data_IF_171099633807
#
_entry.id   IF_171099633807
#
_cell.length_a   1.000
_cell.length_b   1.000
_cell.length_c   1.000
_cell.angle_alpha   90.00
_cell.angle_beta   90.00
_cell.angle_gamma   90.00
#
_symmetry.space_group_name_H-M   'P 1'
#
loop_
_entity.id
_entity.type
_entity.pdbx_description
1 polymer ?
#
# COMPACT_ATOMS: atom_id res chain seq x y z
N UNK A 1 -2.80 17.11 39.36
CA UNK A 1 -1.34 16.56 38.89
C UNK A 1 -1.60 15.17 38.29
N UNK A 2 -1.41 15.09 36.76
CA UNK A 2 -1.75 13.75 36.16
C UNK A 2 -0.22 13.41 36.44
N UNK A 3 0.01 12.14 36.80
CA UNK A 3 1.02 11.34 37.08
C UNK A 3 1.40 10.41 35.25
N UNK A 4 2.27 10.82 34.63
CA UNK A 4 2.58 10.80 33.78
C UNK A 4 3.56 9.36 33.95
N UNK A 5 3.03 8.04 33.62
CA UNK A 5 3.99 7.19 34.02
C UNK A 5 5.05 6.66 32.85
N UNK A 6 6.07 6.61 33.80
CA UNK A 6 7.64 6.77 32.96
C UNK A 6 7.95 5.13 32.82
N UNK A 7 8.32 4.41 31.84
CA UNK A 7 8.54 3.24 31.47
C UNK A 7 10.22 3.78 30.69
N UNK A 8 11.17 2.63 31.08
CA UNK A 8 12.47 2.23 30.64
C UNK A 8 12.23 1.93 28.85
N UNK A 9 12.63 2.59 28.28
CA UNK A 9 12.62 1.98 26.45
C UNK A 9 13.52 0.56 26.41
N UNK A 10 12.72 -0.42 26.16
CA UNK A 10 12.68 -1.55 25.81
C UNK A 10 14.39 -1.46 24.83
N UNK A 11 14.69 -0.70 24.20
CA UNK A 11 16.03 -0.83 22.88
C UNK A 11 17.03 0.11 23.74
N UNK A 12 16.94 1.20 24.08
CA UNK A 12 18.02 2.01 24.88
C UNK A 12 18.16 2.14 26.08
N UNK A 13 17.18 1.50 26.97
CA UNK A 13 17.61 1.46 28.08
C UNK A 13 17.05 2.88 28.67
N UNK A 14 16.84 3.83 28.05
CA UNK A 14 15.95 5.38 28.48
C UNK A 14 14.96 5.53 29.23
N UNK A 15 15.19 6.30 29.87
CA UNK A 15 13.73 6.67 30.69
C UNK A 15 12.75 7.47 29.59
N UNK A 16 11.42 6.82 29.60
CA UNK A 16 10.81 7.77 28.09
C UNK A 16 9.08 8.23 28.87
N UNK A 17 8.72 9.10 28.68
CA UNK A 17 7.49 10.33 29.06
C UNK A 17 6.29 10.11 27.84
N UNK A 18 6.70 9.54 26.64
CA UNK A 18 5.99 9.25 25.65
C UNK A 18 6.31 7.84 25.00
N UNK A 19 5.58 6.72 25.43
CA UNK A 19 6.14 5.55 24.68
C UNK A 19 4.55 4.57 24.05
N UNK A 20 5.48 4.13 22.98
CA UNK A 20 4.52 3.05 22.37
C UNK A 20 4.80 1.72 22.95
N UNK A 21 3.27 0.93 23.78
CA UNK A 21 3.50 -0.17 24.22
C UNK A 21 3.36 -1.36 23.02
N UNK A 22 4.22 -2.38 23.00
CA UNK A 22 4.07 -3.56 21.74
C UNK A 22 3.84 -4.33 22.90
N UNK A 23 2.88 -5.33 22.55
CA UNK A 23 2.91 -6.88 22.77
C UNK A 23 3.77 -7.60 22.35
N UNK A 24 4.67 -8.76 23.41
CA UNK A 24 5.50 -9.41 22.81
C UNK A 24 4.63 -10.88 23.18
N UNK A 25 5.59 -11.91 22.21
CA UNK A 25 4.45 -13.23 21.78
C UNK A 25 4.73 -14.08 23.51
N UNK A 26 5.26 -13.40 24.49
CA UNK A 26 5.24 -13.92 25.75
C UNK A 26 3.98 -13.10 26.72
N UNK A 27 2.84 -12.44 26.17
CA UNK A 27 1.81 -11.68 26.53
C UNK A 27 2.74 -10.34 27.50
N UNK A 28 4.07 -10.18 27.59
CA UNK A 28 4.60 -9.32 28.25
C UNK A 28 4.28 -7.76 27.12
N UNK A 29 5.05 -6.76 27.86
CA UNK A 29 4.89 -5.39 26.83
C UNK A 29 6.32 -5.10 26.52
N UNK A 30 6.66 -4.84 25.63
CA UNK A 30 8.00 -3.67 25.27
C UNK A 30 7.69 -2.23 24.95
N UNK A 31 8.23 -1.32 25.85
CA UNK A 31 7.88 -0.20 25.13
C UNK A 31 9.04 0.70 24.47
N UNK A 32 8.92 1.24 23.75
CA UNK A 32 9.90 2.26 23.03
C UNK A 32 9.77 3.59 23.19
N UNK A 33 10.81 4.39 22.93
CA UNK A 33 10.74 5.64 22.97
C UNK A 33 10.92 6.22 21.66
N UNK A 34 10.29 7.66 21.45
CA UNK A 34 10.37 8.16 20.12
C UNK A 34 10.88 8.16 19.04
N UNK A 35 12.36 8.02 19.49
CA UNK A 35 14.03 8.83 19.18
C UNK A 35 14.11 6.99 18.51
N UNK A 36 14.09 5.93 19.22
CA UNK A 36 14.42 4.48 18.97
C UNK A 36 13.32 4.12 17.50
N UNK A 37 11.98 4.65 18.22
CA UNK A 37 10.66 4.21 16.90
C UNK A 37 10.91 5.07 15.46
N UNK A 38 11.76 6.34 15.84
CA UNK A 38 12.00 6.76 14.11
C UNK A 38 13.35 6.29 14.16
N UNK A 39 14.72 6.15 14.28
CA UNK A 39 15.62 5.31 14.21
C UNK A 39 15.37 3.98 13.26
N UNK A 40 14.55 3.18 13.73
CA UNK A 40 13.99 1.70 13.22
C UNK A 40 13.12 2.25 11.85
N UNK A 41 12.69 3.58 11.94
CA UNK A 41 12.06 3.56 10.24
C UNK A 41 10.67 3.08 10.09
N UNK A 42 10.08 2.45 11.35
CA UNK A 42 8.61 1.88 11.38
C UNK A 42 7.64 2.38 11.81
N UNK A 43 7.39 3.78 12.02
CA UNK A 43 6.41 5.03 12.22
C UNK A 43 5.57 4.25 11.10
N UNK A 44 5.26 4.28 10.01
CA UNK A 44 4.61 4.36 9.10
C UNK A 44 3.74 2.86 8.95
N UNK A 45 4.66 2.01 9.45
CA UNK A 45 3.98 0.44 9.17
C UNK A 45 3.44 0.12 11.13
N UNK A 46 3.58 0.94 11.47
CA UNK A 46 3.11 1.01 13.10
C UNK A 46 1.89 1.48 12.60
N UNK A 47 1.55 2.65 12.24
CA UNK A 47 0.49 3.06 11.78
C UNK A 47 -0.48 2.63 10.52
N UNK A 48 -0.20 1.87 9.67
CA UNK A 48 -1.02 1.50 8.72
C UNK A 48 -1.51 0.06 9.59
N UNK A 49 -0.38 -0.48 10.15
CA UNK A 49 -1.23 -1.58 11.36
C UNK A 49 -2.04 -1.16 11.92
N UNK A 50 -1.96 -0.26 12.64
CA UNK A 50 -3.22 -0.11 13.59
C UNK A 50 -4.58 0.16 12.78
N UNK A 51 -4.39 1.04 11.74
CA UNK A 51 -5.51 1.06 11.03
C UNK A 51 -6.00 0.53 10.38
N UNK A 52 -5.10 -0.56 9.91
CA UNK A 52 -5.78 -1.45 8.76
C UNK A 52 -6.00 -2.87 9.06
N UNK A 53 -5.38 -3.13 10.08
CA UNK A 53 -5.33 -4.62 10.41
C UNK A 53 -4.98 -4.14 12.21
N UNK A 54 -4.22 -5.58 12.85
CA UNK A 54 -4.44 -5.45 13.95
C UNK A 54 -2.94 -5.03 15.08
N UNK A 55 -3.23 -4.72 16.12
CA UNK A 55 -1.52 -4.23 16.62
C UNK A 55 -0.79 -5.38 16.27
N UNK A 56 0.52 -4.36 16.04
CA UNK A 56 2.03 -4.99 16.24
C UNK A 56 2.65 -5.10 17.43
N UNK A 57 3.01 -7.05 17.31
CA UNK A 57 4.16 -7.29 18.12
C UNK A 57 5.31 -6.44 18.17
N UNK A 58 6.38 -6.56 19.01
CA UNK A 58 7.60 -6.15 19.11
C UNK A 58 8.62 -7.00 18.23
N UNK A 59 8.21 -8.29 17.77
CA UNK A 59 8.72 -9.19 17.17
C UNK A 59 8.60 -9.29 15.50
N UNK A 60 7.39 -8.64 15.30
CA UNK A 60 7.00 -7.99 13.66
C UNK A 60 7.48 -6.52 13.79
N UNK A 61 7.92 -5.77 14.48
CA UNK A 61 8.18 -4.74 14.42
C UNK A 61 9.82 -4.88 14.32
N UNK A 62 10.61 -5.95 14.75
CA UNK A 62 11.89 -6.20 14.13
C UNK A 62 12.41 -6.78 13.18
N UNK A 63 10.55 -7.42 12.57
CA UNK A 63 11.40 -8.40 11.20
C UNK A 63 11.15 -7.40 10.28
N UNK A 64 10.48 -6.48 10.72
CA UNK A 64 9.89 -5.13 9.45
C UNK A 64 10.91 -4.61 9.26
N UNK A 65 11.38 -4.22 10.36
CA UNK A 65 12.71 -2.97 10.33
C UNK A 65 13.88 -3.80 9.63
N UNK A 66 14.63 -4.88 9.60
CA UNK A 66 14.99 -5.45 9.05
C UNK A 66 14.84 -5.68 7.56
N UNK A 67 13.82 -6.42 7.01
CA UNK A 67 13.68 -6.39 5.97
C UNK A 67 13.56 -4.78 4.99
N UNK A 68 12.98 -4.10 6.08
CA UNK A 68 13.09 -2.63 4.99
C UNK A 68 14.30 -1.62 5.49
N UNK A 69 15.00 -2.16 5.80
CA UNK A 69 16.58 -1.59 5.80
C UNK A 69 17.15 -2.56 4.95
N UNK A 70 17.13 -3.78 4.70
CA UNK A 70 17.59 -4.29 3.57
C UNK A 70 17.15 -3.87 1.96
N UNK A 71 15.70 -3.29 1.77
CA UNK A 71 15.07 -2.75 0.75
C UNK A 71 15.73 -1.73 0.40
N UNK A 72 15.77 -0.61 1.19
CA UNK A 72 16.36 0.87 1.66
C UNK A 72 17.71 0.72 1.06
N UNK A 73 18.56 -0.43 1.49
CA UNK A 73 20.18 -0.60 1.27
C UNK A 73 20.27 -0.58 -0.35
N UNK A 74 19.19 -1.26 -1.25
CA UNK A 74 19.26 -1.37 -2.84
C UNK A 74 18.87 0.38 -3.37
N UNK A 75 18.17 0.73 -2.57
CA UNK A 75 17.85 2.16 -3.38
C UNK A 75 18.95 2.74 -3.85
N UNK A 76 18.39 3.13 -5.13
CA UNK A 76 19.64 4.41 -5.56
C UNK A 76 18.46 5.65 -6.06
N UNK A 77 19.49 6.46 -6.56
CA UNK A 77 18.48 7.96 -7.27
C UNK A 77 18.54 7.89 -8.24
N UNK A 78 16.92 7.88 -8.18
CA UNK A 78 15.78 7.61 -9.24
C UNK A 78 15.29 8.83 -8.78
N UNK A 79 15.59 9.31 -10.47
CA UNK A 79 14.55 10.65 -11.72
C UNK A 79 13.02 10.52 -10.64
N UNK A 80 12.19 11.32 -10.35
CA UNK A 80 11.48 11.87 -10.20
C UNK A 80 9.69 11.92 -11.43
N UNK A 81 9.05 10.73 -11.50
CA UNK A 81 8.16 11.22 -12.81
C UNK A 81 6.52 11.57 -11.89
N UNK A 82 5.92 11.87 -11.87
CA UNK A 82 4.24 12.44 -11.55
C UNK A 82 3.18 11.55 -12.78
N UNK A 83 2.77 10.72 -12.43
CA UNK A 83 1.14 10.29 -13.47
C UNK A 83 0.30 11.47 -13.37
N UNK A 84 -0.21 12.31 -14.08
CA UNK A 84 -0.78 13.09 -14.39
C UNK A 84 -1.61 13.61 -15.63
N UNK A 85 -2.58 14.59 -15.77
CA UNK A 85 -3.05 15.08 -16.94
C UNK A 85 -2.31 15.18 -18.61
N UNK A 86 -1.01 15.44 -18.38
CA UNK A 86 -0.05 15.40 -19.43
C UNK A 86 0.98 14.19 -19.14
N UNK A 87 0.89 13.29 -18.59
CA UNK A 87 1.76 12.45 -18.55
C UNK A 87 2.04 11.74 -20.01
N UNK A 88 1.20 11.64 -20.73
CA UNK A 88 1.03 10.77 -21.90
C UNK A 88 2.23 11.76 -22.54
N UNK A 89 2.64 12.87 -23.03
CA UNK A 89 3.60 13.57 -23.61
C UNK A 89 5.18 13.14 -23.22
N UNK A 90 5.62 12.74 -22.06
CA UNK A 90 6.63 12.62 -21.49
C UNK A 90 6.73 11.07 -21.24
N UNK A 91 6.19 10.14 -21.36
CA UNK A 91 6.16 8.45 -21.19
C UNK A 91 6.77 8.07 -21.98
N UNK A 92 7.80 7.28 -21.85
CA UNK A 92 7.98 5.99 -23.01
C UNK A 92 8.43 4.81 -22.14
N UNK A 93 7.42 3.66 -22.81
CA UNK A 93 7.74 2.62 -22.25
C UNK A 93 8.87 1.85 -21.87
N UNK A 94 8.97 1.40 -20.70
CA UNK A 94 10.20 0.56 -19.73
C UNK A 94 11.10 2.43 -19.17
N UNK A 95 10.85 3.38 -18.98
CA UNK A 95 10.91 3.89 -18.59
C UNK A 95 10.93 4.00 -17.02
N UNK A 96 10.08 3.47 -16.44
CA UNK A 96 9.72 3.41 -14.94
C UNK A 96 11.02 2.19 -14.10
N UNK A 97 11.76 1.54 -15.36
CA UNK A 97 12.92 0.63 -14.59
C UNK A 97 14.14 1.75 -13.92
N UNK A 98 14.09 3.02 -14.27
CA UNK A 98 14.85 3.98 -13.79
C UNK A 98 14.11 5.12 -13.65
N UNK A 99 13.42 4.67 -12.91
CA UNK A 99 12.60 6.10 -12.69
C UNK A 99 11.99 6.22 -11.33
N UNK A 100 11.36 7.30 -10.92
CA UNK A 100 10.38 6.98 -9.28
C UNK A 100 9.22 7.70 -9.94
N UNK A 101 8.07 6.74 -10.01
CA UNK A 101 6.80 7.38 -10.82
C UNK A 101 6.10 7.28 -9.38
N UNK A 102 4.99 8.82 -9.16
CA UNK A 102 3.97 8.53 -8.32
C UNK A 102 3.05 8.28 -8.73
N UNK A 103 1.93 7.54 -8.22
CA UNK A 103 0.42 7.08 -8.82
C UNK A 103 -0.16 7.94 -7.55
N UNK A 104 -1.14 8.84 -7.78
CA UNK A 104 -1.45 8.78 -6.41
C UNK A 104 -0.53 9.17 -5.37
N UNK A 105 -0.78 8.71 -3.95
CA UNK A 105 -0.82 8.68 -2.78
C UNK A 105 0.32 7.50 -2.36
N UNK A 106 0.63 6.96 -3.58
CA UNK A 106 1.70 5.60 -4.24
C UNK A 106 2.98 6.39 -4.68
N UNK A 107 4.42 6.13 -4.39
CA UNK A 107 5.42 6.56 -5.41
C UNK A 107 6.32 4.58 -5.63
N UNK A 108 6.50 4.57 -6.77
CA UNK A 108 6.71 3.13 -6.87
C UNK A 108 8.23 3.52 -7.65
N UNK A 109 9.11 2.74 -7.23
CA UNK A 109 10.50 2.47 -7.93
C UNK A 109 10.33 1.31 -7.82
N UNK A 110 11.72 0.73 -8.81
CA UNK A 110 12.22 -0.61 -9.18
C UNK A 110 12.50 -1.44 -7.78
N UNK A 111 12.52 -0.84 -7.00
CA UNK A 111 13.52 -2.03 -5.66
C UNK A 111 12.30 -1.84 -4.67
N UNK A 112 11.31 -0.37 -4.62
CA UNK A 112 9.89 -0.67 -3.65
C UNK A 112 8.82 0.57 -4.36
N UNK A 113 7.73 -0.20 -3.52
CA UNK A 113 6.36 0.68 -3.88
C UNK A 113 6.48 1.52 -2.20
N UNK A 114 6.25 2.96 -2.17
CA UNK A 114 6.00 3.38 -0.89
C UNK A 114 4.87 4.26 -0.91
N UNK A 115 3.81 3.82 0.13
CA UNK A 115 2.68 4.65 0.31
C UNK A 115 2.57 6.14 1.32
N UNK A 116 2.68 7.38 0.22
CA UNK A 116 3.11 8.55 0.94
C UNK A 116 2.29 9.14 1.95
N UNK A 117 1.02 8.65 2.22
CA UNK A 117 0.17 8.30 3.75
C UNK A 117 0.69 7.47 4.94
N UNK A 118 1.80 6.88 4.77
CA UNK A 118 2.08 5.61 5.84
C UNK A 118 3.95 5.91 6.11
N UNK A 119 4.39 7.10 6.70
CA UNK A 119 5.91 7.18 6.11
C UNK A 119 6.77 6.42 6.60
N UNK A 120 7.78 5.88 5.53
CA UNK A 120 8.55 4.73 5.83
C UNK A 120 7.67 3.24 5.49
N UNK A 121 6.96 3.51 5.12
CA UNK A 121 6.64 1.86 4.97
C UNK A 121 6.49 1.72 3.27
N UNK A 122 7.18 0.32 3.03
CA UNK A 122 7.86 0.13 1.93
C UNK A 122 7.41 -1.21 1.97
N UNK A 123 6.50 -1.52 0.42
CA UNK A 123 6.47 -2.89 -0.16
C UNK A 123 7.72 -3.80 -1.25
N UNK A 124 8.12 -4.82 -1.34
CA UNK A 124 9.05 -4.75 -2.15
C UNK A 124 7.93 -5.42 -3.14
N UNK A 125 8.40 -5.12 -4.72
CA UNK A 125 7.81 -5.10 -5.94
C UNK A 125 7.48 -6.51 -6.45
N UNK A 126 8.67 -7.54 -5.87
CA UNK A 126 8.38 -8.81 -5.99
C UNK A 126 7.60 -9.91 -5.57
N UNK A 127 7.07 -9.03 -4.22
CA UNK A 127 6.32 -9.60 -3.38
C UNK A 127 4.58 -9.17 -3.57
N UNK A 128 4.31 -7.97 -4.37
CA UNK A 128 3.18 -7.98 -4.81
C UNK A 128 2.57 -8.89 -6.13
N UNK A 129 1.24 -10.15 -5.92
CA UNK A 129 0.55 -11.24 -6.21
C UNK A 129 -0.18 -10.53 -7.32
N UNK A 130 -0.97 -9.77 -6.84
CA UNK A 130 -2.06 -9.07 -7.54
C UNK A 130 -2.30 -7.48 -7.48
N UNK A 131 -2.50 -7.00 -8.53
CA UNK A 131 -3.22 -5.42 -8.55
C UNK A 131 -4.31 -5.21 -8.73
N UNK A 132 -5.36 -4.81 -8.18
CA UNK A 132 -6.55 -4.53 -8.83
C UNK A 132 -6.72 -2.91 -8.74
N UNK A 133 -7.72 -2.79 -9.86
CA UNK A 133 -7.93 -1.50 -10.32
C UNK A 133 -9.47 -0.83 -10.89
N UNK A 134 -10.05 -0.27 -10.03
CA UNK A 134 -11.55 0.77 -10.36
C UNK A 134 -11.52 1.95 -10.84
N UNK A 135 -12.39 2.45 -11.46
CA UNK A 135 -12.55 3.52 -11.84
C UNK A 135 -14.01 4.04 -11.79
N UNK A 136 -13.98 5.54 -10.92
CA UNK A 136 -15.13 6.11 -10.82
C UNK A 136 -15.03 7.40 -11.33
N UNK A 137 -16.04 7.63 -12.29
CA UNK A 137 -16.85 8.97 -12.70
C UNK A 137 -17.64 9.69 -11.43
N UNK A 138 -17.43 10.39 -10.50
CA UNK A 138 -18.41 11.13 -10.20
C UNK A 138 -17.96 10.45 -8.53
N UNK A 139 -16.43 10.78 -7.83
CA UNK A 139 -16.22 10.45 -6.31
C UNK A 139 -16.95 12.22 -6.13
N UNK A 140 -18.14 11.69 -5.02
CA UNK A 140 -19.01 12.71 -4.28
C UNK A 140 -18.29 14.12 -3.81
N UNK A 141 -17.16 13.70 -3.64
CA UNK A 141 -16.40 15.04 -2.55
C UNK A 141 -15.32 15.97 -3.78
N UNK A 142 -15.13 15.53 -4.94
CA UNK A 142 -13.80 16.35 -5.68
C UNK A 142 -14.16 17.10 -6.55
N UNK A 143 -15.60 16.54 -7.11
CA UNK A 143 -15.88 16.80 -8.91
C UNK A 143 -14.65 16.11 -9.49
N UNK A 144 -13.85 15.12 -9.44
CA UNK A 144 -12.96 14.25 -10.35
C UNK A 144 -13.12 12.69 -10.32
N UNK A 145 -12.72 12.20 -11.98
CA UNK A 145 -12.59 10.93 -12.04
C UNK A 145 -11.28 10.35 -11.12
N UNK A 146 -11.59 9.15 -10.72
CA UNK A 146 -10.44 8.36 -9.48
C UNK A 146 -10.03 7.46 -10.00
N UNK A 147 -8.98 6.86 -9.82
CA UNK A 147 -8.24 5.54 -10.15
C UNK A 147 -8.23 5.38 -8.64
N UNK A 148 -8.82 3.97 -8.22
CA UNK A 148 -8.27 3.55 -6.89
C UNK A 148 -7.53 2.00 -7.53
N UNK A 149 -6.40 1.95 -6.86
CA UNK A 149 -5.42 1.01 -6.97
C UNK A 149 -5.37 0.18 -5.72
N UNK A 150 -5.77 -0.92 -5.49
CA UNK A 150 -5.23 -2.21 -4.54
C UNK A 150 -4.14 -3.12 -4.73
N UNK A 151 -3.50 -3.49 -4.09
CA UNK A 151 -1.95 -3.99 -3.92
C UNK A 151 -2.59 -5.79 -3.00
N UNK A 152 -1.80 -6.37 -3.68
CA UNK A 152 -2.14 -7.18 -2.63
C UNK A 152 -0.42 -8.29 -2.74
N UNK A 153 0.14 -8.58 -1.09
CA UNK A 153 1.28 -8.70 -1.54
C UNK A 153 1.09 -10.42 -0.24
N UNK A 154 2.20 -10.78 -0.69
CA UNK A 154 2.50 -12.01 -0.23
C UNK A 154 3.10 -11.91 1.50
N UNK A 155 3.50 -10.56 1.49
CA UNK A 155 4.53 -10.03 2.58
C UNK A 155 3.13 -9.74 3.64
N UNK A 156 3.58 -10.44 4.88
CA UNK A 156 2.50 -11.50 5.94
C UNK A 156 2.69 -9.50 7.13
N UNK A 157 3.07 -8.61 6.48
CA UNK A 157 3.58 -7.34 7.19
C UNK A 157 2.60 -6.40 6.77
N UNK A 158 1.93 -6.38 5.70
CA UNK A 158 1.57 -5.66 4.42
C UNK A 158 0.39 -6.67 3.49
N UNK A 159 -0.41 -7.42 3.61
CA UNK A 159 -1.00 -8.02 3.47
C UNK A 159 -1.77 -7.27 1.98
N UNK A 160 -2.11 -6.12 1.73
CA UNK A 160 -3.10 -5.46 1.64
C UNK A 160 -2.85 -3.65 1.30
N UNK A 161 -3.01 -3.02 0.43
CA UNK A 161 -2.91 -1.81 0.56
C UNK A 161 -3.74 -1.21 -0.60
N UNK A 162 -4.57 -0.16 -0.50
CA UNK A 162 -5.13 0.68 -1.52
C UNK A 162 -4.49 2.27 -1.72
N UNK A 163 -4.90 2.61 -2.87
CA UNK A 163 -4.40 3.80 -3.16
C UNK A 163 -5.44 4.65 -3.87
N UNK A 164 -5.78 6.31 -3.50
CA UNK A 164 -6.50 6.57 -4.46
C UNK A 164 -5.86 7.60 -5.37
N UNK A 165 -6.07 7.94 -6.50
CA UNK A 165 -5.80 8.77 -7.41
C UNK A 165 -6.65 9.28 -8.42
N UNK A 166 -6.80 11.21 -8.01
CA UNK A 166 -8.01 11.75 -8.65
C UNK A 166 -7.18 12.57 -9.34
N UNK A 167 -7.64 12.92 -10.85
CA UNK A 167 -7.73 13.99 -11.77
C UNK A 167 -8.56 14.87 -11.58
N UNK A 168 -7.61 15.93 -11.20
CA UNK A 168 -8.36 17.47 -11.23
C UNK A 168 -8.75 18.35 -12.09
N UNK A 169 -9.29 17.20 -13.36
CA UNK A 169 -10.34 17.43 -14.53
C UNK A 169 -11.21 16.79 -14.59
N UNK A 170 -12.65 17.13 -14.64
CA UNK A 170 -13.71 15.51 -15.20
C UNK A 170 -13.29 15.43 -16.17
N UNK A 171 -12.42 14.46 -16.91
CA UNK A 171 -12.13 13.89 -17.99
C UNK A 171 -13.00 12.71 -18.27
N UNK A 172 -13.99 12.94 -18.53
CA UNK A 172 -15.63 11.78 -18.26
C UNK A 172 -14.71 10.79 -19.01
N UNK A 173 -15.19 9.74 -18.14
CA UNK A 173 -14.06 8.12 -18.55
C UNK A 173 -14.32 7.72 -20.00
N UNK A 174 -15.28 8.51 -20.92
CA UNK A 174 -15.02 8.02 -22.30
C UNK A 174 -13.83 8.83 -22.84
N UNK A 175 -12.74 9.77 -22.47
CA UNK A 175 -12.02 9.80 -23.20
C UNK A 175 -11.11 8.97 -23.68
N UNK A 176 -10.21 9.40 -25.18
CA UNK A 176 -8.73 8.33 -25.15
C UNK A 176 -7.76 8.87 -24.35
N UNK A 177 -7.76 9.79 -23.63
CA UNK A 177 -6.41 10.31 -22.81
C UNK A 177 -6.44 9.26 -21.57
N UNK A 178 -7.27 9.19 -21.16
CA UNK A 178 -7.68 8.45 -20.09
C UNK A 178 -7.32 6.33 -20.31
N UNK A 179 -7.52 6.45 -21.25
CA UNK A 179 -7.54 4.94 -21.80
C UNK A 179 -5.76 4.64 -22.13
N UNK A 180 -5.01 5.63 -22.62
CA UNK A 180 -3.63 5.95 -22.19
C UNK A 180 -3.32 5.95 -21.20
N UNK A 181 -4.08 6.57 -19.76
CA UNK A 181 -3.41 6.82 -18.18
C UNK A 181 -3.56 5.23 -17.75
N UNK A 182 -4.75 4.69 -18.21
CA UNK A 182 -5.10 3.14 -17.47
C UNK A 182 -3.75 2.68 -18.32
N UNK A 183 -3.34 2.35 -19.90
CA UNK A 183 -2.44 1.74 -20.07
C UNK A 183 -1.30 1.87 -19.47
N UNK A 184 -0.97 3.31 -19.28
CA UNK A 184 0.34 3.23 -18.80
C UNK A 184 0.80 3.13 -17.13
N UNK A 185 -0.52 3.36 -16.41
CA UNK A 185 -0.74 2.32 -15.02
C UNK A 185 -0.48 1.10 -15.09
N UNK A 186 -0.70 0.47 -15.78
CA UNK A 186 -0.49 -0.71 -15.84
C UNK A 186 0.36 -1.21 -16.43
N UNK A 187 1.13 -1.09 -17.63
CA UNK A 187 2.85 -1.15 -18.02
C UNK A 187 3.20 -0.89 -17.25
N UNK A 188 3.55 0.61 -16.38
CA UNK A 188 4.21 0.64 -14.83
C UNK A 188 4.59 -0.71 -13.71
N UNK A 189 2.89 -1.10 -13.32
CA UNK A 189 3.04 -1.82 -12.72
C UNK A 189 3.41 -3.02 -13.30
N UNK A 190 3.46 -3.89 -14.42
CA UNK A 190 3.49 -4.80 -14.88
C UNK A 190 4.75 -4.87 -14.81
N UNK A 191 5.61 -3.42 -14.85
CA UNK A 191 7.53 -3.09 -15.36
C UNK A 191 7.70 -3.77 -14.09
N UNK A 192 7.38 -2.92 -12.56
CA UNK A 192 8.14 -2.83 -11.79
C UNK A 192 8.05 -4.12 -10.87
N UNK A 193 6.33 -4.68 -10.66
CA UNK A 193 5.92 -5.87 -10.13
C UNK A 193 6.11 -6.90 -10.67
N UNK A 194 7.31 -7.85 -10.59
CA UNK A 194 7.50 -8.77 -11.20
C UNK A 194 6.96 -10.42 -10.58
N UNK A 195 6.51 -9.94 -9.45
CA UNK A 195 5.56 -11.19 -8.70
C UNK A 195 4.48 -11.38 -9.14
N UNK A 196 3.98 -10.41 -9.96
CA UNK A 196 2.43 -10.59 -10.57
C UNK A 196 1.86 -11.93 -11.03
N UNK A 197 1.35 -12.78 -10.48
CA UNK A 197 0.57 -13.55 -10.66
C UNK A 197 -0.44 -13.45 -11.59
N UNK A 198 -1.52 -12.62 -11.37
CA UNK A 198 -2.57 -12.04 -12.17
C UNK A 198 -2.52 -10.76 -12.87
N UNK A 199 -3.74 -10.73 -14.01
CA UNK A 199 -2.84 -9.58 -14.80
C UNK A 199 -4.16 -8.42 -14.27
N UNK A 200 -3.73 -7.35 -13.88
CA UNK A 200 -4.37 -6.56 -13.52
C UNK A 200 -5.51 -6.39 -14.05
N UNK A 201 -6.66 -5.93 -13.24
CA UNK A 201 -8.09 -6.32 -13.70
C UNK A 201 -8.86 -5.52 -12.52
N UNK A 202 -10.42 -5.52 -12.64
CA UNK A 202 -10.86 -4.97 -11.71
C UNK A 202 -11.19 -6.24 -10.49
N UNK A 203 -11.54 -5.85 -9.41
CA UNK A 203 -11.14 -6.72 -8.13
C UNK A 203 -11.85 -8.18 -8.35
N UNK A 204 -13.57 -8.08 -8.68
CA UNK A 204 -14.65 -8.79 -9.46
C UNK A 204 -13.64 -9.65 -10.39
N UNK A 205 -12.74 -9.71 -11.31
CA UNK A 205 -12.40 -10.23 -12.29
C UNK A 205 -11.33 -10.84 -11.98
N UNK A 206 -10.56 -10.01 -10.72
CA UNK A 206 -9.33 -11.00 -10.19
C UNK A 206 -9.69 -12.02 -9.50
N UNK A 207 -10.69 -11.96 -8.53
CA UNK A 207 -11.31 -13.02 -7.68
C UNK A 207 -11.80 -14.02 -8.19
N UNK A 208 -12.59 -14.02 -9.39
CA UNK A 208 -12.93 -14.95 -10.58
C UNK A 208 -11.78 -15.84 -10.56
N UNK A 209 -10.24 -15.02 -10.87
CA UNK A 209 -9.54 -16.02 -11.78
C UNK A 209 -8.64 -16.02 -10.62
N UNK A 210 -8.96 -16.01 -9.27
CA UNK A 210 -8.34 -16.40 -7.97
C UNK A 210 -8.90 -17.68 -7.85
N UNK A 211 -10.91 -17.98 -7.26
CA UNK A 211 -11.13 -18.74 -7.19
C UNK A 211 -10.88 -20.40 -7.92
N UNK A 212 -11.11 -19.53 -9.27
CA UNK A 212 -10.99 -21.32 -10.29
C UNK A 212 -9.13 -21.56 -10.81
N UNK A 213 -8.19 -20.55 -10.04
CA UNK A 213 -6.80 -21.06 -10.08
C UNK A 213 -6.80 -22.38 -9.54
N UNK A 214 -6.55 -23.44 -9.90
CA UNK A 214 -6.31 -24.80 -9.41
C UNK A 214 -4.85 -25.03 -9.08
N UNK A 215 -3.89 -24.11 -9.57
CA UNK A 215 -2.73 -24.31 -9.55
C UNK A 215 -1.99 -22.95 -8.53
N UNK A 216 -3.15 -22.70 -7.64
CA UNK A 216 -2.66 -21.53 -6.96
C UNK A 216 -1.49 -22.19 -5.81
N UNK A 217 -0.12 -21.97 -6.12
CA UNK A 217 0.76 -22.32 -5.02
C UNK A 217 1.73 -20.64 -4.34
N UNK A 218 1.39 -20.16 -3.68
CA UNK A 218 2.05 -18.47 -2.66
C UNK A 218 2.04 -19.44 -1.70
N UNK A 219 3.30 -19.91 -0.85
CA UNK A 219 3.20 -20.50 0.33
C UNK A 219 3.31 -19.70 1.33
N UNK A 220 3.06 -18.40 1.29
CA UNK A 220 2.95 -17.31 2.24
C UNK A 220 1.48 -16.68 2.66
N UNK A 221 0.65 -17.24 1.15
CA UNK A 221 -0.71 -16.58 1.83
C UNK A 221 -1.45 -17.61 1.26
N UNK A 222 -2.51 -18.02 1.69
CA UNK A 222 -3.49 -19.01 1.39
C UNK A 222 -4.37 -18.37 0.52
N UNK A 223 -4.80 -19.60 -0.23
CA UNK A 223 -5.64 -18.78 -1.09
C UNK A 223 -7.11 -18.44 -0.86
N UNK A 224 -7.72 -18.84 0.09
CA UNK A 224 -8.95 -18.40 1.25
C UNK A 224 -8.63 -16.76 1.81
N UNK A 225 -7.68 -16.59 2.29
CA UNK A 225 -7.03 -14.96 2.67
C UNK A 225 -7.27 -14.33 1.57
N UNK A 226 -6.56 -14.80 0.32
CA UNK A 226 -6.37 -13.66 -0.86
C UNK A 226 -7.97 -13.45 -1.27
N UNK A 227 -8.73 -14.80 -1.54
CA UNK A 227 -10.07 -14.24 -1.83
C UNK A 227 -10.84 -13.70 -0.92
N UNK A 228 -10.39 -13.64 0.68
CA UNK A 228 -11.25 -12.45 1.25
C UNK A 228 -10.77 -11.51 0.98
N UNK A 229 -9.67 -10.56 0.83
CA UNK A 229 -9.17 -9.29 0.89
C UNK A 229 -9.62 -8.93 -0.55
N UNK A 230 -9.51 -9.68 -1.60
CA UNK A 230 -10.08 -9.14 -3.12
C UNK A 230 -11.70 -9.71 -2.99
N UNK A 231 -12.68 -10.05 -1.88
CA UNK A 231 -13.96 -9.67 -1.78
C UNK A 231 -14.24 -8.48 -1.02
N UNK A 232 -13.53 -8.32 -0.09
CA UNK A 232 -13.24 -6.95 0.94
C UNK A 232 -13.64 -5.56 0.30
N UNK A 233 -12.10 -5.90 -1.30
CA UNK A 233 -12.13 -4.81 -1.96
C UNK A 233 -13.18 -4.76 -3.06
N UNK A 234 -13.52 -5.86 -3.47
CA UNK A 234 -14.70 -5.35 -4.26
C UNK A 234 -16.13 -5.05 -3.64
N UNK A 235 -16.16 -5.11 -2.55
CA UNK A 235 -17.20 -4.62 -1.97
C UNK A 235 -16.92 -3.35 -1.96
N UNK A 236 -16.32 -2.93 -1.44
CA UNK A 236 -15.27 -1.39 -1.05
C UNK A 236 -15.25 -0.47 -2.74
N UNK A 237 -15.35 -1.31 -3.26
CA UNK A 237 -15.58 -0.64 -5.14
C UNK A 237 -16.68 -0.47 -5.26
N UNK A 238 -17.68 -1.52 -4.93
CA UNK A 238 -18.92 -1.35 -4.93
C UNK A 238 -19.61 -0.40 -4.30
N UNK A 239 -19.14 0.00 -3.12
CA UNK A 239 -19.64 1.36 -2.49
C UNK A 239 -18.48 2.81 -3.01
N UNK A 240 -17.79 2.59 -4.11
CA UNK A 240 -16.76 3.60 -5.11
C UNK A 240 -17.87 3.57 -5.91
N UNK A 241 -18.72 3.01 -6.43
CA UNK A 241 -19.65 2.84 -7.55
C UNK A 241 -21.18 3.27 -6.87
N UNK A 242 -21.35 2.83 -6.03
CA UNK A 242 -22.90 3.85 -5.35
C UNK A 242 -22.89 4.14 -4.62
N UNK A 243 -24.04 5.53 -4.95
CA UNK A 243 -23.32 6.65 -4.22
C UNK A 243 -24.21 6.79 -2.81
N UNK A 244 -23.61 5.60 -1.83
CA UNK A 244 -23.78 5.48 -0.38
C UNK A 244 -22.78 5.53 0.41
N UNK A 245 -22.08 6.48 0.97
CA UNK A 245 -21.52 6.94 1.77
C UNK A 245 -22.07 8.27 2.90
N UNK A 246 -23.54 7.90 2.66
CA UNK A 246 -23.39 9.18 4.45
C UNK A 246 -24.16 7.97 5.01
N UNK A 247 -22.62 7.24 5.89
CA UNK A 247 -23.08 7.40 7.27
C UNK A 247 -22.33 7.35 8.84
N UNK A 248 -21.26 6.53 8.24
CA UNK A 248 -19.99 6.21 9.09
C UNK A 248 -18.71 7.35 9.33
N UNK A 249 -18.95 8.73 9.24
CA UNK A 249 -18.30 9.83 9.37
C UNK A 249 -19.04 10.91 10.32
N UNK A 250 -19.92 10.51 11.28
CA UNK A 250 -20.67 11.63 12.09
C UNK A 250 -20.14 11.40 13.86
#
# INVERSE_FOLDING_TARGET
MGFILKDTCGRCGAEARKTEMFSTKNKDYKVLCQECLAEMGVNGFVKYRNNILEKVTYEDLLKYENMRADIISLSRDYSMMVLDENFDKDYTPGMYKTTQITIGDVCITPDYIAPLDYPNLVIKPSDVIAVTMETSNDFNFINADVIKLSFFTKNPFIPYYSTFYAFKTKISFSNKKQKAIKANVIDVINGCCSGLKYEINTPSKVLKKVRWDFSYNIPEVKKKHLCSWLADDRDHAGYFKTKKILKQYK
#
